data_IF_202101828946
#
_entry.id   IF_202101828946
#
_cell.length_a   1.000
_cell.length_b   1.000
_cell.length_c   1.000
_cell.angle_alpha   90.00
_cell.angle_beta   90.00
_cell.angle_gamma   90.00
#
_symmetry.space_group_name_H-M   'P 1'
#
loop_
_entity.id
_entity.type
_entity.pdbx_description
1 polymer ?
#
# COMPACT_ATOMS: atom_id res chain seq x y z
N UNK A 1 -27.43 2.85 1.49
CA UNK A 1 -26.04 2.28 2.51
C UNK A 1 -24.87 2.23 2.73
N UNK A 2 -24.01 2.73 3.50
CA UNK A 2 -22.64 2.33 3.29
C UNK A 2 -22.09 0.91 2.83
N UNK A 3 -21.46 0.88 1.88
CA UNK A 3 -20.92 -0.44 1.06
C UNK A 3 -20.01 -0.82 2.01
N UNK A 4 -19.84 -1.91 2.26
CA UNK A 4 -19.03 -2.52 3.26
C UNK A 4 -17.31 -2.54 2.40
N UNK A 5 -16.65 -2.34 3.43
CA UNK A 5 -15.23 -2.01 3.03
C UNK A 5 -14.59 -3.99 3.52
N UNK A 6 -13.72 -3.99 2.03
CA UNK A 6 -13.52 -5.22 2.11
C UNK A 6 -12.13 -5.39 2.03
N UNK A 7 -11.18 -5.86 2.52
CA UNK A 7 -9.33 -5.46 2.19
C UNK A 7 -9.10 -6.99 1.41
N UNK A 8 -8.54 -7.24 0.70
CA UNK A 8 -7.76 -8.32 -0.27
C UNK A 8 -6.26 -7.60 0.44
N UNK A 9 -5.72 -9.00 1.41
CA UNK A 9 -4.49 -8.62 1.59
C UNK A 9 -3.32 -10.26 2.18
N UNK A 10 -2.66 -10.35 2.41
CA UNK A 10 -1.94 -11.00 3.23
C UNK A 10 -1.34 -10.93 4.51
N UNK A 11 -1.28 -11.35 5.59
CA UNK A 11 -0.47 -10.88 7.18
C UNK A 11 0.23 -10.51 6.87
N UNK A 12 1.46 -11.02 6.49
CA UNK A 12 3.22 -10.55 6.48
C UNK A 12 3.55 -9.34 5.27
N UNK A 13 2.20 -8.96 4.59
CA UNK A 13 2.26 -7.87 3.92
C UNK A 13 2.71 -6.45 4.63
N UNK A 14 3.84 -5.72 4.54
CA UNK A 14 4.19 -4.07 5.07
C UNK A 14 3.07 -3.07 4.33
N UNK A 15 2.58 -3.15 2.98
CA UNK A 15 1.63 -2.01 3.04
C UNK A 15 0.29 -2.76 3.03
N UNK A 16 0.07 -4.10 3.19
CA UNK A 16 -1.39 -4.19 4.02
C UNK A 16 -1.17 -3.60 5.31
N UNK A 17 -0.02 -4.07 6.59
CA UNK A 17 -0.12 -3.38 7.35
C UNK A 17 -0.48 -2.08 7.63
N UNK A 18 0.47 -1.65 6.62
CA UNK A 18 -0.10 -0.18 6.77
C UNK A 18 -1.63 0.30 6.54
N UNK A 19 -2.35 -0.18 5.59
CA UNK A 19 -3.71 -0.17 5.45
C UNK A 19 -4.39 -0.31 6.65
N UNK A 20 -4.12 -1.58 7.27
CA UNK A 20 -4.66 -2.31 8.79
C UNK A 20 -4.73 -1.22 9.75
N UNK A 21 -3.06 -0.54 9.68
CA UNK A 21 -3.20 0.86 10.76
C UNK A 21 -3.78 1.62 10.44
N UNK A 22 -4.38 2.01 9.58
CA UNK A 22 -5.12 3.61 8.87
C UNK A 22 -6.74 3.18 9.20
N UNK A 23 -7.03 1.73 9.13
CA UNK A 23 -8.33 0.83 9.81
C UNK A 23 -8.63 1.02 11.04
N UNK A 24 -7.62 0.89 11.83
CA UNK A 24 -7.54 0.82 13.78
C UNK A 24 -7.63 2.59 13.61
N UNK A 25 -6.89 3.61 12.73
CA UNK A 25 -6.81 4.94 13.55
C UNK A 25 -8.09 5.20 13.44
N UNK A 26 -8.99 4.76 12.12
CA UNK A 26 -10.24 5.41 11.89
C UNK A 26 -11.52 4.28 12.70
N UNK A 27 -11.01 3.40 13.40
CA UNK A 27 -12.17 2.50 14.14
C UNK A 27 -13.33 1.74 13.03
N UNK A 28 -12.62 1.30 11.68
CA UNK A 28 -13.17 0.47 10.99
C UNK A 28 -13.52 -0.58 11.28
N UNK A 29 -14.87 -0.83 10.60
CA UNK A 29 -15.83 -2.10 10.42
C UNK A 29 -15.51 -2.65 8.50
N UNK A 30 -14.83 -3.86 8.45
CA UNK A 30 -14.11 -4.32 7.70
C UNK A 30 -14.37 -5.94 7.10
N UNK A 31 -14.00 -6.19 5.94
CA UNK A 31 -13.81 -7.58 5.89
C UNK A 31 -12.67 -7.91 5.55
N UNK A 32 -12.03 -9.10 5.93
CA UNK A 32 -10.57 -9.59 5.68
C UNK A 32 -10.40 -10.82 5.21
N UNK A 33 -9.94 -10.41 3.25
CA UNK A 33 -9.94 -11.65 2.38
C UNK A 33 -8.34 -11.87 2.11
N UNK A 34 -7.86 -13.19 2.98
CA UNK A 34 -6.71 -13.29 2.62
C UNK A 34 -6.41 -13.85 1.22
N UNK A 35 -5.85 -13.54 0.79
CA UNK A 35 -5.07 -14.02 -0.62
C UNK A 35 -3.79 -14.68 -0.75
N UNK A 36 -3.82 -15.65 -1.90
CA UNK A 36 -2.18 -15.95 -1.84
C UNK A 36 -1.38 -14.86 -2.06
N UNK A 37 0.72 -14.85 -1.50
CA UNK A 37 0.98 -14.16 -1.28
C UNK A 37 1.90 -13.98 -3.02
N UNK A 38 1.52 -14.60 -3.40
CA UNK A 38 2.06 -15.19 -5.18
C UNK A 38 1.60 -15.49 -5.67
N UNK A 39 0.86 -14.93 -6.96
CA UNK A 39 -0.04 -15.49 -8.03
C UNK A 39 -0.49 -16.59 -8.41
N UNK A 40 -1.09 -17.20 -9.16
CA UNK A 40 -2.29 -16.66 -9.59
C UNK A 40 -3.57 -16.52 -8.27
N UNK A 41 -4.67 -15.45 -7.99
CA UNK A 41 -5.30 -14.86 -7.44
C UNK A 41 -6.46 -14.68 -8.36
N UNK A 42 -7.17 -15.75 -8.97
CA UNK A 42 -8.24 -15.08 -9.97
C UNK A 42 -9.45 -14.35 -9.64
N UNK A 43 -9.53 -14.91 -8.47
CA UNK A 43 -11.02 -13.63 -8.56
C UNK A 43 -10.51 -12.43 -7.99
N UNK A 44 -9.49 -12.00 -7.70
CA UNK A 44 -8.96 -10.62 -7.70
C UNK A 44 -8.09 -9.64 -9.20
N UNK A 45 -7.84 -10.91 -9.48
CA UNK A 45 -7.32 -10.69 -10.83
C UNK A 45 -8.35 -9.91 -11.90
N UNK A 46 -9.62 -10.98 -11.51
CA UNK A 46 -10.78 -11.06 -12.49
C UNK A 46 -11.46 -9.69 -11.72
N UNK A 47 -11.40 -8.84 -10.93
CA UNK A 47 -11.57 -7.99 -10.48
C UNK A 47 -10.89 -6.39 -10.87
N UNK A 48 -9.91 -6.77 -10.93
CA UNK A 48 -8.94 -5.90 -11.01
C UNK A 48 -7.98 -5.57 -12.35
N UNK A 49 -8.67 -6.60 -12.90
CA UNK A 49 -8.03 -6.25 -14.74
C UNK A 49 -6.62 -7.03 -14.91
N UNK A 50 -5.68 -7.55 -13.25
CA UNK A 50 -4.65 -7.90 -13.62
C UNK A 50 -3.77 -7.61 -12.95
N UNK A 51 -4.09 -6.03 -12.28
CA UNK A 51 -3.34 -5.71 -10.82
C UNK A 51 -2.91 -6.51 -10.11
N UNK A 52 -1.66 -6.63 -9.77
CA UNK A 52 -1.23 -7.72 -9.26
C UNK A 52 -0.56 -7.49 -7.55
N UNK A 53 -0.66 -6.10 -7.47
CA UNK A 53 0.17 -6.08 -5.76
C UNK A 53 -1.34 -6.07 -5.04
N UNK A 54 -0.69 -6.31 -3.97
CA UNK A 54 -1.75 -6.10 -2.68
C UNK A 54 -1.34 -5.58 -1.51
N UNK A 55 -2.19 -5.03 -1.18
CA UNK A 55 -3.51 -4.77 -0.18
C UNK A 55 -4.21 -4.22 -1.73
N UNK A 56 -5.39 -4.70 -1.86
CA UNK A 56 -6.64 -3.92 -2.99
C UNK A 56 -7.80 -3.55 -1.93
N UNK A 57 -8.19 -2.65 -1.80
CA UNK A 57 -9.69 -2.34 -1.33
C UNK A 57 -10.82 -2.85 -1.98
N UNK A 58 -11.96 -2.96 -1.90
CA UNK A 58 -13.01 -3.06 -2.49
C UNK A 58 -14.07 -2.56 -1.76
N UNK A 59 -15.34 -1.71 -2.22
CA UNK A 59 -16.72 -1.52 -1.67
C UNK A 59 -17.64 -1.86 -2.62
N UNK A 60 -18.20 -2.67 -2.79
CA UNK A 60 -19.20 -3.48 -4.08
C UNK A 60 -18.38 -3.31 -5.29
N UNK A 61 -18.51 -2.70 -6.57
CA UNK A 61 -18.14 -2.86 -7.35
C UNK A 61 -17.05 -1.94 -7.90
N UNK A 62 -16.51 -0.90 -7.12
CA UNK A 62 -15.45 -0.12 -6.73
C UNK A 62 -14.04 -0.79 -6.14
N UNK A 63 -13.03 -1.12 -6.81
CA UNK A 63 -11.87 -1.34 -6.33
C UNK A 63 -10.78 -0.45 -6.19
N UNK A 64 -9.97 0.22 -4.84
CA UNK A 64 -9.13 0.53 -4.70
C UNK A 64 -7.64 0.08 -4.89
N UNK A 65 -6.61 0.30 -6.00
CA UNK A 65 -5.79 -0.09 -6.11
C UNK A 65 -4.48 1.01 -5.47
N UNK A 66 -3.57 0.19 -4.69
CA UNK A 66 -2.43 1.27 -4.25
C UNK A 66 -2.83 1.78 -2.81
N UNK A 67 -1.60 1.93 -1.92
CA UNK A 67 -1.77 2.20 -0.63
C UNK A 67 -2.53 3.75 -0.58
N UNK A 68 -1.47 4.49 -1.29
CA UNK A 68 -1.86 5.80 -1.33
C UNK A 68 -3.09 6.78 -1.36
N UNK A 69 -3.89 5.41 -2.36
CA UNK A 69 -5.24 5.90 -2.49
C UNK A 69 -5.99 4.96 -1.69
N UNK A 70 -5.96 3.83 -1.34
CA UNK A 70 -6.56 3.67 -0.06
C UNK A 70 -6.69 4.61 1.09
N UNK A 71 -5.50 4.66 1.57
CA UNK A 71 -5.69 5.63 2.41
C UNK A 71 -6.54 7.05 2.58
N UNK A 72 -6.32 7.76 1.30
CA UNK A 72 -6.81 8.81 0.83
C UNK A 72 -8.68 8.14 0.74
N UNK A 73 -9.38 6.96 0.19
CA UNK A 73 -10.96 6.69 0.00
C UNK A 73 -10.77 6.22 1.66
N UNK A 74 -9.91 5.99 2.47
CA UNK A 74 -10.51 5.55 4.03
C UNK A 74 -10.53 6.95 4.93
N UNK A 75 -9.50 7.99 4.33
CA UNK A 75 -10.29 9.56 5.30
C UNK A 75 -11.42 9.76 4.55
N UNK A 76 -11.59 9.95 3.30
CA UNK A 76 -13.10 10.16 2.33
C UNK A 76 -13.94 10.07 2.93
N UNK A 77 -13.88 8.63 3.29
CA UNK A 77 -15.25 8.02 4.00
C UNK A 77 -15.58 7.93 5.42
N UNK A 78 -14.54 8.37 6.12
CA UNK A 78 -14.76 8.59 7.17
C UNK A 78 -13.84 10.31 8.02
N UNK A 79 -14.58 10.90 7.49
CA UNK A 79 -14.47 12.20 7.88
C UNK A 79 -14.46 12.63 9.49
N UNK A 80 -15.53 12.03 10.22
CA UNK A 80 -15.67 11.65 11.49
C UNK A 80 -14.52 11.46 12.54
N UNK A 81 -13.81 10.75 11.55
CA UNK A 81 -12.52 10.38 12.57
C UNK A 81 -11.14 11.38 12.45
N UNK A 82 -10.38 11.31 13.15
CA UNK A 82 -8.92 11.53 12.81
C UNK A 82 -8.79 11.47 11.37
N UNK A 83 -8.45 12.69 10.84
CA UNK A 83 -8.03 12.78 9.59
C UNK A 83 -6.51 12.05 9.09
N UNK A 84 -6.42 10.87 8.24
CA UNK A 84 -4.78 10.38 8.12
C UNK A 84 -3.77 11.84 6.99
N UNK A 85 -4.28 12.79 6.96
CA UNK A 85 -3.87 14.24 5.71
C UNK A 85 -3.75 15.36 6.37
N UNK A 86 -3.72 15.40 8.25
CA UNK A 86 -3.57 16.63 8.64
C UNK A 86 -2.76 17.94 8.33
N UNK A 87 -2.29 17.16 6.87
CA UNK A 87 -1.03 18.49 6.85
C UNK A 87 -1.02 18.31 5.13
N UNK A 88 -0.53 19.44 4.26
CA UNK A 88 -0.62 19.20 2.44
C UNK A 88 0.54 18.15 2.29
N UNK A 89 1.83 18.49 3.22
CA UNK A 89 3.08 17.93 3.28
C UNK A 89 3.03 16.36 3.24
N UNK A 90 1.95 15.64 4.41
CA UNK A 90 1.79 14.48 4.50
C UNK A 90 2.17 13.27 3.34
N UNK A 91 1.23 13.64 2.32
CA UNK A 91 1.31 12.65 1.24
C UNK A 91 2.60 12.35 0.02
N UNK A 92 3.12 13.62 0.10
CA UNK A 92 4.49 13.29 -0.45
C UNK A 92 5.64 13.07 0.41
N UNK A 93 5.73 13.10 1.89
CA UNK A 93 6.80 12.43 3.14
C UNK A 93 6.11 11.20 2.89
N UNK A 94 5.01 9.96 3.10
CA UNK A 94 4.35 9.01 2.51
C UNK A 94 5.57 8.15 1.84
N UNK A 95 4.83 9.14 0.30
CA UNK A 95 5.56 8.47 -0.79
C UNK A 95 7.07 8.88 -0.73
N UNK A 96 7.82 9.41 -0.67
CA UNK A 96 9.03 9.45 -0.43
C UNK A 96 9.75 8.50 0.49
N UNK A 97 8.88 7.99 2.03
CA UNK A 97 9.38 7.71 2.70
C UNK A 97 9.00 5.82 2.17
N UNK A 98 7.66 5.54 1.89
CA UNK A 98 7.65 4.15 1.01
C UNK A 98 9.16 4.16 -0.42
N UNK A 99 9.49 5.18 -0.87
CA UNK A 99 10.47 4.71 -2.11
C UNK A 99 11.89 4.92 -1.96
N UNK A 100 11.85 5.36 -0.60
CA UNK A 100 13.49 5.48 -0.11
C UNK A 100 14.05 4.45 0.72
N UNK A 101 12.77 3.55 2.19
CA UNK A 101 13.25 2.77 2.90
C UNK A 101 12.70 0.98 2.47
N UNK A 102 11.66 1.03 1.05
CA UNK A 102 11.60 -0.71 0.60
C UNK A 102 12.27 -1.05 0.06
N UNK A 103 13.23 -0.63 -0.95
CA UNK A 103 13.97 -1.20 -1.33
C UNK A 103 15.19 -1.73 -0.94
N UNK A 104 15.98 -0.64 -0.35
CA UNK A 104 16.98 -0.97 0.70
C UNK A 104 16.59 -1.83 1.98
N UNK A 105 15.86 -1.78 2.28
CA UNK A 105 15.39 -3.04 3.64
C UNK A 105 14.98 -4.49 3.03
N UNK A 106 14.49 -4.42 1.39
CA UNK A 106 14.13 -5.45 0.68
C UNK A 106 15.89 -6.63 0.16
N UNK A 107 16.69 -5.17 -0.22
CA UNK A 107 17.72 -5.81 -0.55
C UNK A 107 18.36 -6.43 0.86
N UNK A 108 18.37 -5.84 2.08
CA UNK A 108 19.00 -5.84 3.32
C UNK A 108 18.46 -7.28 3.65
N UNK A 109 17.38 -7.36 3.48
CA UNK A 109 16.94 -8.73 3.65
C UNK A 109 17.35 -10.09 3.15
N UNK A 110 17.02 -9.93 1.70
CA UNK A 110 17.83 -10.31 0.13
C UNK A 110 19.57 -10.78 1.30
N UNK A 111 20.23 -10.14 1.25
CA UNK A 111 21.54 -10.30 1.75
C UNK A 111 22.19 -11.24 3.06
N UNK A 112 20.84 -10.69 3.87
CA UNK A 112 20.84 -11.47 5.30
C UNK A 112 20.06 -12.89 5.37
N UNK A 113 18.87 -13.01 4.15
CA UNK A 113 18.37 -13.99 4.73
C UNK A 113 18.14 -14.60 3.46
N UNK A 114 18.98 -14.31 2.31
CA UNK A 114 18.74 -15.19 1.03
C UNK A 114 18.69 -16.78 1.13
N UNK A 115 19.33 -17.26 1.96
CA UNK A 115 19.28 -18.83 1.97
C UNK A 115 17.71 -19.43 2.34
N UNK A 116 17.54 -18.74 3.49
CA UNK A 116 16.06 -19.13 4.05
C UNK A 116 14.90 -18.65 2.96
N UNK A 117 15.21 -17.93 2.23
CA UNK A 117 14.05 -17.72 1.04
C UNK A 117 13.41 -18.96 0.19
N UNK A 118 11.87 -18.86 0.60
CA UNK A 118 12.10 -20.03 -0.79
C UNK A 118 11.88 -19.98 -2.28
N UNK A 119 12.54 -20.59 -2.78
CA UNK A 119 12.92 -19.98 -4.33
C UNK A 119 11.70 -20.01 -5.35
N UNK A 120 10.65 -20.20 -5.49
CA UNK A 120 9.32 -19.72 -5.29
C UNK A 120 8.75 -18.40 -5.43
N UNK A 121 9.19 -17.98 -4.07
CA UNK A 121 9.57 -16.47 -3.59
C UNK A 121 10.68 -15.25 -4.44
N UNK A 122 11.38 -16.10 -4.97
CA UNK A 122 13.05 -15.49 -5.37
C UNK A 122 12.22 -15.27 -7.07
N UNK A 123 12.14 -16.64 -7.15
CA UNK A 123 11.60 -16.02 -8.93
C UNK A 123 10.64 -15.51 -9.12
N UNK A 124 9.43 -15.77 -8.23
CA UNK A 124 8.33 -14.65 -8.28
C UNK A 124 8.52 -13.11 -8.16
N UNK A 125 9.44 -12.86 -6.87
CA UNK A 125 9.74 -11.41 -6.68
C UNK A 125 10.93 -10.56 -8.25
N UNK A 126 11.53 -11.80 -8.67
CA UNK A 126 12.67 -11.30 -9.67
C UNK A 126 11.70 -11.14 -11.33
N UNK A 127 10.21 -12.00 -11.57
CA UNK A 127 9.46 -11.63 -12.10
C UNK A 127 9.10 -10.40 -12.09
N UNK A 128 8.40 -10.20 -10.62
CA UNK A 128 7.68 -9.02 -9.79
C UNK A 128 8.32 -7.79 -10.49
N UNK A 129 9.87 -7.97 -9.89
CA UNK A 129 10.80 -6.68 -10.22
C UNK A 129 12.28 -6.94 -10.79
N UNK A 130 11.90 -6.97 -11.93
CA UNK A 130 13.46 -7.27 -12.85
C UNK A 130 14.65 -7.03 -12.74
N UNK A 131 14.71 -5.49 -12.51
CA UNK A 131 15.69 -4.11 -12.03
C UNK A 131 16.00 -4.92 -10.73
N UNK A 132 15.59 -5.22 -10.00
CA UNK A 132 16.14 -6.03 -8.57
C UNK A 132 16.82 -6.78 -8.78
N UNK A 133 18.02 -7.27 -7.84
CA UNK A 133 18.58 -8.34 -8.03
C UNK A 133 18.23 -9.51 -6.29
N UNK A 134 17.66 -10.53 -6.69
CA UNK A 134 17.13 -11.33 -5.28
C UNK A 134 18.08 -12.47 -5.00
N UNK A 135 19.29 -12.12 -5.93
CA UNK A 135 20.20 -13.36 -5.25
C UNK A 135 20.64 -12.57 -3.70
N UNK A 136 21.50 -13.88 -3.54
CA UNK A 136 22.18 -13.52 -1.94
C UNK A 136 23.46 -12.70 -1.79
N UNK A 137 24.12 -13.23 -2.91
CA UNK A 137 25.30 -12.55 -3.12
C UNK A 137 25.56 -11.57 -3.70
N UNK A 138 24.68 -10.93 -4.75
CA UNK A 138 24.75 -9.59 -5.14
C UNK A 138 24.27 -8.52 -4.04
N UNK A 139 23.71 -8.94 -2.81
CA UNK A 139 22.81 -7.90 -2.37
C UNK A 139 23.84 -8.05 -0.89
N UNK A 140 24.36 -9.07 -0.28
CA UNK A 140 25.65 -9.15 0.85
C UNK A 140 26.85 -8.56 1.00
N UNK A 141 27.39 -7.95 -0.20
CA UNK A 141 28.38 -7.45 -0.29
C UNK A 141 28.47 -6.13 -0.11
N UNK A 142 26.60 -5.46 -0.43
CA UNK A 142 26.66 -4.18 -0.12
C UNK A 142 25.77 -3.90 1.54
N UNK A 143 25.57 -5.26 2.09
CA UNK A 143 25.12 -4.96 3.50
C UNK A 143 25.51 -3.85 4.13
N UNK A 144 26.66 -3.61 4.37
CA UNK A 144 27.32 -1.76 4.98
C UNK A 144 26.70 -1.10 4.30
N UNK A 145 26.45 -0.58 3.37
CA UNK A 145 25.99 0.49 2.25
C UNK A 145 24.60 0.53 2.42
N UNK A 146 23.81 -0.64 2.17
CA UNK A 146 22.51 -0.56 2.29
C UNK A 146 22.35 -0.41 3.82
N UNK A 147 22.87 -0.87 5.17
CA UNK A 147 22.72 -0.64 6.51
C UNK A 147 23.15 1.20 6.60
N UNK A 148 23.79 1.47 5.92
CA UNK A 148 24.41 3.02 6.34
C UNK A 148 22.73 4.01 5.63
N UNK A 149 22.71 3.61 4.47
CA UNK A 149 21.19 4.45 3.89
C UNK A 149 20.39 4.03 4.81
N UNK A 150 19.75 2.88 5.36
CA UNK A 150 18.67 2.87 6.76
C UNK A 150 18.83 3.16 7.56
N UNK A 151 20.25 3.59 8.46
CA UNK A 151 20.28 4.51 9.21
C UNK A 151 20.07 5.86 8.89
N UNK A 152 20.82 6.64 8.35
CA UNK A 152 20.75 7.86 7.78
C UNK A 152 19.34 8.10 8.04
N UNK A 153 17.91 7.53 7.43
CA UNK A 153 16.56 7.64 7.20
C UNK A 153 16.07 7.40 8.81
N UNK A 154 16.28 6.48 9.11
CA UNK A 154 15.97 6.44 10.61
C UNK A 154 16.40 7.76 12.05
N UNK A 155 17.66 8.01 11.52
CA UNK A 155 17.73 9.37 12.08
C UNK A 155 16.72 10.12 12.21
N UNK A 156 16.51 10.58 11.14
CA UNK A 156 15.40 11.64 10.44
C UNK A 156 13.73 11.42 11.28
N UNK A 157 13.92 10.19 11.50
CA UNK A 157 12.46 9.81 12.68
C UNK A 157 12.67 10.28 13.81
N UNK A 158 14.09 9.87 14.36
CA UNK A 158 14.67 9.78 15.95
C UNK A 158 14.52 11.53 16.42
N UNK A 159 15.09 12.58 15.38
CA UNK A 159 15.61 13.97 15.25
C UNK A 159 13.88 14.36 15.31
N UNK A 160 13.17 14.06 14.71
CA UNK A 160 11.77 14.65 14.46
C UNK A 160 10.81 13.92 15.65
N UNK A 161 10.97 13.17 16.90
CA UNK A 161 11.00 12.59 17.92
C UNK A 161 12.13 13.24 18.87
N UNK A 162 12.80 14.51 18.79
CA UNK A 162 13.73 14.48 19.99
C UNK A 162 13.11 16.06 20.81
N UNK A 163 11.91 16.56 20.15
CA UNK A 163 11.48 17.66 21.15
C UNK A 163 9.94 16.98 22.52
N UNK A 164 10.13 15.45 22.02
CA UNK A 164 9.14 15.22 22.95
C UNK A 164 7.30 15.03 22.37
N UNK A 165 7.57 15.33 21.44
CA UNK A 165 5.88 15.40 20.44
C UNK A 165 5.84 13.76 20.33
N UNK A 166 4.43 13.13 20.64
CA UNK A 166 4.04 12.08 20.28
C UNK A 166 3.94 11.13 19.40
N UNK A 167 3.65 12.29 17.69
CA UNK A 167 3.55 11.75 16.74
C UNK A 167 4.48 12.89 15.86
N UNK A 168 4.98 12.32 14.76
CA UNK A 168 5.67 12.58 13.82
C UNK A 168 5.73 14.74 13.55
N UNK A 169 4.03 14.27 12.94
CA UNK A 169 3.87 15.89 12.42
C UNK A 169 3.60 17.03 13.60
N UNK A 170 3.94 16.76 14.68
CA UNK A 170 3.32 17.18 16.31
C UNK A 170 2.14 17.39 16.74
N UNK A 171 1.00 16.92 15.77
CA UNK A 171 -0.50 16.69 16.02
C UNK A 171 -0.67 16.17 17.09
N UNK A 172 -2.05 16.25 17.89
CA UNK A 172 -2.53 15.41 18.85
C UNK A 172 -3.21 14.00 18.15
N UNK A 173 -2.72 13.56 17.28
CA UNK A 173 -3.54 12.50 16.96
C UNK A 173 -2.04 12.01 15.74
N UNK A 174 -2.23 10.87 15.73
CA UNK A 174 -1.16 10.43 14.32
C UNK A 174 -1.91 10.32 12.77
N UNK A 175 -1.07 10.18 11.89
CA UNK A 175 -1.47 10.96 10.58
C UNK A 175 -0.85 9.46 9.88
N UNK A 176 -1.77 9.86 8.70
CA UNK A 176 -1.04 8.83 7.59
C UNK A 176 0.70 8.55 7.73
N UNK A 177 1.39 9.47 7.87
CA UNK A 177 2.99 9.52 8.04
C UNK A 177 3.84 8.69 9.02
N UNK A 178 2.70 8.71 9.77
CA UNK A 178 2.89 7.33 11.72
C UNK A 178 2.85 6.44 11.01
N UNK A 179 1.93 5.99 9.89
CA UNK A 179 1.32 5.26 9.97
C UNK A 179 2.45 4.16 8.81
N UNK A 180 3.03 5.05 7.97
CA UNK A 180 4.20 5.22 6.64
C UNK A 180 5.33 4.84 7.37
N UNK A 181 5.93 5.63 8.18
CA UNK A 181 7.14 5.18 8.63
C UNK A 181 6.99 3.92 9.87
N UNK A 182 6.13 3.47 10.39
CA UNK A 182 5.54 2.36 11.33
C UNK A 182 6.00 1.46 10.56
N UNK A 183 5.03 0.90 9.31
CA UNK A 183 4.83 -0.23 8.11
C UNK A 183 6.28 -0.53 7.77
N UNK A 184 7.31 0.41 7.53
CA UNK A 184 8.49 0.22 7.12
C UNK A 184 9.00 -0.16 8.45
N UNK A 185 9.47 0.05 9.77
CA UNK A 185 9.97 -0.18 10.85
C UNK A 185 9.18 -1.52 11.16
N UNK A 186 8.13 -2.29 11.54
CA UNK A 186 7.39 -3.51 11.65
C UNK A 186 8.01 -3.97 10.58
N UNK A 187 8.05 -3.86 9.32
CA UNK A 187 8.67 -4.55 8.09
C UNK A 187 10.24 -5.39 8.42
N UNK A 188 10.85 -4.36 9.14
CA UNK A 188 12.63 -4.51 9.62
C UNK A 188 12.24 -5.99 11.03
N UNK A 189 11.25 -5.42 11.89
CA UNK A 189 11.03 -6.16 13.16
C UNK A 189 10.74 -7.58 13.05
N UNK A 190 9.58 -7.76 12.04
CA UNK A 190 8.99 -8.82 12.09
C UNK A 190 9.77 -10.31 10.90
N UNK A 191 10.64 -9.54 10.35
CA UNK A 191 11.18 -10.20 9.14
C UNK A 191 13.06 -10.40 9.71
N UNK A 192 13.39 -9.52 10.09
CA UNK A 192 15.06 -9.38 10.12
C UNK A 192 15.21 -8.79 11.69
N UNK A 193 14.39 -8.98 12.85
CA UNK A 193 14.54 -8.24 14.17
C UNK A 193 16.39 -8.42 14.66
N UNK A 194 16.71 -10.08 14.46
CA UNK A 194 17.42 -10.32 15.06
C UNK A 194 18.55 -9.75 14.32
N UNK A 195 18.58 -10.25 13.00
CA UNK A 195 19.87 -10.08 12.08
C UNK A 195 20.13 -8.27 11.67
N UNK A 196 19.47 -7.92 12.18
CA UNK A 196 19.51 -6.22 12.11
C UNK A 196 20.17 -5.78 13.92
N UNK A 197 19.67 -6.21 14.17
CA UNK A 197 20.43 -5.76 15.49
C UNK A 197 21.47 -4.95 16.10
N UNK A 198 22.62 -5.20 15.65
CA UNK A 198 23.74 -4.15 15.20
C UNK A 198 24.02 -3.39 14.20
N UNK A 199 23.42 -3.57 13.05
CA UNK A 199 23.32 -3.09 12.08
C UNK A 199 22.44 -1.82 11.79
N UNK A 200 21.53 -1.76 12.15
CA UNK A 200 20.35 -1.10 12.79
C UNK A 200 20.29 -0.16 14.08
N UNK A 201 20.85 -0.12 14.77
CA UNK A 201 21.51 0.56 16.48
C UNK A 201 19.99 1.40 16.51
N UNK A 202 19.72 2.47 15.62
CA UNK A 202 18.58 3.22 15.50
C UNK A 202 17.24 2.78 16.22
N UNK A 203 17.07 1.70 15.48
CA UNK A 203 15.76 0.99 15.82
C UNK A 203 15.89 0.36 17.47
N UNK A 204 16.59 0.64 18.36
CA UNK A 204 16.53 0.44 19.81
C UNK A 204 16.93 1.94 20.41
N UNK A 205 16.37 2.82 19.93
CA UNK A 205 16.51 3.91 20.08
C UNK A 205 15.12 4.49 21.28
N UNK A 206 15.16 4.11 22.89
CA UNK A 206 13.74 4.04 23.78
C UNK A 206 12.68 5.26 23.02
N UNK A 207 12.83 6.69 22.12
CA UNK A 207 12.46 7.38 21.45
C UNK A 207 11.18 6.79 20.67
N UNK A 208 11.85 5.97 19.90
CA UNK A 208 11.63 5.70 18.79
C UNK A 208 10.63 3.78 18.83
N UNK A 209 11.49 3.27 19.98
CA UNK A 209 10.78 1.91 20.64
C UNK A 209 9.12 2.67 21.02
N UNK A 210 9.54 3.49 22.04
CA UNK A 210 7.65 4.20 22.61
C UNK A 210 7.09 4.41 21.80
N UNK A 211 7.40 5.48 20.49
CA UNK A 211 6.31 5.79 19.10
C UNK A 211 6.19 4.49 18.76
N UNK A 212 6.86 3.50 18.24
CA UNK A 212 6.57 2.38 17.42
C UNK A 212 5.11 1.72 18.44
N UNK A 213 5.40 1.62 19.64
CA UNK A 213 4.65 0.52 20.39
C UNK A 213 3.36 1.78 20.63
N UNK A 214 3.26 3.28 20.32
CA UNK A 214 2.09 3.73 20.61
C UNK A 214 1.55 4.11 19.03
N UNK A 215 1.65 3.88 18.15
CA UNK A 215 1.49 3.47 16.69
C UNK A 215 0.70 1.89 16.81
N UNK A 216 1.68 0.99 17.03
CA UNK A 216 1.12 -0.53 17.29
C UNK A 216 -0.47 -0.34 17.95
N UNK A 217 -0.38 0.10 19.01
CA UNK A 217 -1.82 0.56 20.12
C UNK A 217 -2.43 0.55 19.41
N UNK A 218 -2.76 1.48 18.03
CA UNK A 218 -4.06 1.60 17.77
C UNK A 218 -4.82 0.29 16.59
N UNK A 219 -4.52 -0.51 16.66
CA UNK A 219 -5.12 -1.96 16.49
C UNK A 219 -5.54 -2.01 14.71
N UNK A 220 -6.10 -2.70 14.45
CA UNK A 220 -6.65 -3.37 12.83
C UNK A 220 -7.76 -2.68 12.68
N UNK A 221 -9.00 -2.36 13.74
CA UNK A 221 -10.28 -2.03 14.01
C UNK A 221 -11.11 -2.96 14.13
N UNK A 222 -11.92 -3.52 13.47
CA UNK A 222 -12.48 -4.55 13.50
C UNK A 222 -12.92 -5.24 12.24
N UNK A 223 -11.84 -6.05 11.63
CA UNK A 223 -11.94 -7.18 10.90
C UNK A 223 -12.81 -8.21 11.15
N UNK A 224 -13.73 -8.89 10.02
CA UNK A 224 -14.42 -10.22 9.80
C UNK A 224 -13.46 -10.55 8.75
N UNK A 225 -13.59 -12.15 8.74
CA UNK A 225 -13.33 -13.16 7.66
C UNK A 225 -14.17 -13.28 6.24
N UNK A 226 -13.89 -13.19 4.87
CA UNK A 226 -14.73 -13.33 4.18
C UNK A 226 -13.50 -14.34 3.28
N UNK A 227 -14.36 -14.78 2.28
CA UNK A 227 -13.90 -15.46 0.96
C UNK A 227 -13.45 -14.73 0.08
N UNK A 228 -12.75 -15.05 -0.45
CA UNK A 228 -12.10 -14.34 -2.56
C UNK A 228 -13.52 -14.28 -2.71
N UNK A 229 -14.26 -16.03 -2.77
CA UNK A 229 -15.53 -15.86 -3.62
C UNK A 229 -16.77 -14.91 -3.36
N UNK A 230 -16.78 -14.87 -1.86
CA UNK A 230 -17.73 -13.81 -1.25
C UNK A 230 -17.55 -12.52 -1.40
N UNK A 231 -16.59 -12.62 -1.79
CA UNK A 231 -15.97 -10.91 -2.01
C UNK A 231 -16.33 -10.59 -3.49
N UNK A 232 -16.00 -11.73 -4.06
CA UNK A 232 -15.75 -11.29 -5.84
C UNK A 232 -17.78 -11.34 -5.89
N UNK A 233 -18.89 -12.09 -5.24
CA UNK A 233 -19.87 -12.06 -5.38
C UNK A 233 -20.70 -11.37 -5.18
N UNK A 234 -19.55 -10.34 -4.21
CA UNK A 234 -20.25 -8.81 -3.59
C UNK A 234 -20.25 -8.11 -4.79
N UNK A 235 -19.25 -8.03 -5.42
CA UNK A 235 -18.80 -6.86 -7.17
C UNK A 235 -19.43 -7.20 -7.81
N UNK A 236 -19.99 -8.74 -8.12
CA UNK A 236 -20.79 -8.71 -9.39
C UNK A 236 -22.59 -8.37 -8.91
N UNK A 237 -22.73 -8.53 -7.68
CA UNK A 237 -24.46 -7.99 -6.99
C UNK A 237 -24.12 -6.50 -6.78
N UNK A 238 -23.03 -5.60 -7.74
CA UNK A 238 -23.16 -4.08 -7.35
C UNK A 238 -23.12 -3.62 -8.33
N UNK A 239 -23.21 -2.24 -8.79
CA UNK A 239 -22.99 -1.35 -9.65
C UNK A 239 -22.02 -0.49 -8.83
N UNK A 240 -21.26 -0.07 -10.67
CA UNK A 240 -19.82 0.63 -9.83
C UNK A 240 -20.72 2.02 -9.15
N UNK A 241 -20.07 3.04 -8.50
CA UNK A 241 -20.47 3.80 -8.13
C UNK A 241 -20.48 5.21 -9.12
N UNK A 242 -21.30 6.22 -9.46
CA UNK A 242 -20.51 7.03 -10.49
C UNK A 242 -19.49 7.98 -9.59
N UNK A 243 -18.22 8.52 -9.79
CA UNK A 243 -17.58 8.95 -9.06
C UNK A 243 -17.93 10.43 -8.94
N UNK A 244 -18.08 11.13 -8.62
CA UNK A 244 -19.58 12.13 -8.50
C UNK A 244 -18.52 12.88 -7.71
N UNK A 245 -17.44 12.41 -6.47
CA UNK A 245 -16.34 13.34 -5.91
C UNK A 245 -15.01 13.75 -6.35
N UNK A 246 -15.00 13.16 -7.51
CA UNK A 246 -14.03 13.68 -8.67
C UNK A 246 -14.19 14.31 -9.60
N UNK A 247 -14.33 15.50 -8.88
CA UNK A 247 -14.54 16.73 -9.99
C UNK A 247 -13.65 16.49 -11.51
N UNK A 248 -13.76 16.67 -12.18
CA UNK A 248 -13.38 16.59 -13.77
C UNK A 248 -12.29 17.73 -13.53
N UNK A 249 -11.32 17.58 -12.76
CA UNK A 249 -10.43 18.96 -12.66
C UNK A 249 -9.24 18.88 -13.33
N UNK A 250 -8.87 17.89 -14.21
CA UNK A 250 -7.75 17.62 -14.81
C UNK A 250 -7.77 17.92 -16.27
N UNK A 251 -7.23 19.19 -16.44
CA UNK A 251 -6.69 19.37 -17.84
C UNK A 251 -6.25 18.05 -18.56
N UNK A 252 -6.52 16.67 -18.74
CA UNK A 252 -6.15 16.35 -19.66
C UNK A 252 -6.53 16.31 -20.88
N UNK A 253 -5.23 15.54 -22.11
CA UNK A 253 -6.28 15.25 -23.39
C UNK A 253 -6.85 14.52 -23.47
N UNK A 254 -7.33 13.89 -22.11
CA UNK A 254 -7.93 12.53 -22.60
C UNK A 254 -9.99 12.57 -22.44
N UNK A 255 -10.59 12.08 -22.95
CA UNK A 255 -12.18 12.26 -22.67
C UNK A 255 -12.79 11.26 -22.03
N UNK A 256 -13.63 11.57 -21.44
CA UNK A 256 -14.69 10.31 -20.74
C UNK A 256 -15.46 9.53 -21.70
N UNK A 257 -15.25 8.06 -21.49
CA UNK A 257 -15.35 7.14 -22.51
C UNK A 257 -14.32 6.80 -23.46
N UNK A 258 -13.18 7.45 -23.81
CA UNK A 258 -12.05 6.73 -23.64
C UNK A 258 -11.39 5.33 -23.47
N UNK A 259 -11.07 4.74 -24.69
CA UNK A 259 -10.00 3.35 -23.71
C UNK A 259 -8.47 3.91 -23.16
N UNK A 260 -7.89 3.66 -21.86
CA UNK A 260 -6.69 4.10 -21.61
C UNK A 260 -6.30 2.88 -21.07
N UNK A 261 -5.14 2.68 -20.89
CA UNK A 261 -4.33 1.75 -20.19
C UNK A 261 -3.44 3.11 -19.26
N UNK A 262 -3.31 1.70 -17.76
CA UNK A 262 -2.79 2.32 -16.84
C UNK A 262 -1.89 1.00 -16.08
N UNK A 263 -0.79 1.70 -16.06
CA UNK A 263 0.30 0.32 -15.31
C UNK A 263 1.29 1.61 -14.58
N UNK A 264 1.44 0.36 -13.59
CA UNK A 264 2.69 0.33 -12.06
C UNK A 264 3.50 1.18 -12.89
N UNK A 265 4.58 2.49 -12.69
CA UNK A 265 5.83 2.50 -13.26
C UNK A 265 7.29 1.53 -12.81
N UNK A 266 7.23 1.23 -11.73
CA UNK A 266 8.22 0.94 -10.71
C UNK A 266 8.46 -0.84 -10.89
N UNK A 267 7.27 -1.48 -10.41
CA UNK A 267 7.60 -3.03 -9.68
C UNK A 267 5.81 -4.00 -9.99
N UNK A 268 5.98 -5.00 -10.46
CA UNK A 268 4.87 -5.68 -10.91
C UNK A 268 3.93 -4.51 -12.14
N UNK A 269 4.56 -4.48 -13.36
CA UNK A 269 4.08 -3.74 -14.36
C UNK A 269 3.16 -4.47 -15.14
N UNK A 270 2.11 -4.50 -14.62
CA UNK A 270 0.70 -5.32 -15.62
C UNK A 270 0.11 -3.97 -15.90
N UNK A 271 0.01 -3.50 -16.81
CA UNK A 271 -1.44 -2.74 -17.45
C UNK A 271 -2.58 -3.15 -17.55
N UNK A 272 -3.33 -2.65 -16.68
CA UNK A 272 -4.87 -2.48 -16.31
C UNK A 272 -5.48 -1.43 -17.83
N UNK A 273 -6.27 -2.10 -18.71
CA UNK A 273 -6.73 -1.40 -19.85
C UNK A 273 -8.36 -1.31 -19.38
N UNK A 274 -8.66 -0.26 -19.84
CA UNK A 274 -10.64 0.20 -19.39
C UNK A 274 -10.84 1.47 -19.54
N UNK A 275 -11.99 1.88 -19.69
CA UNK A 275 -12.74 2.64 -20.53
C UNK A 275 -12.71 3.98 -19.47
N UNK A 276 -12.31 5.04 -19.53
CA UNK A 276 -11.52 6.39 -18.69
C UNK A 276 -13.26 6.42 -18.23
N UNK A 277 -13.47 7.16 -16.66
CA UNK A 277 -14.94 7.59 -16.38
C UNK A 277 -14.46 8.65 -15.79
N UNK A 278 -13.53 8.79 -14.95
CA UNK A 278 -12.67 10.28 -14.65
C UNK A 278 -11.65 10.39 -13.94
N UNK A 279 -11.20 11.39 -13.83
CA UNK A 279 -9.65 11.31 -13.06
C UNK A 279 -9.70 12.78 -12.10
N UNK A 280 -9.40 13.32 -11.15
CA UNK A 280 -8.48 14.50 -10.78
C UNK A 280 -7.00 14.43 -10.74
N UNK A 281 -6.35 15.43 -9.59
CA UNK A 281 -4.82 15.14 -9.38
C UNK A 281 -4.52 14.67 -8.99
N UNK A 282 -5.10 13.53 -8.15
CA UNK A 282 -4.80 12.25 -7.24
C UNK A 282 -5.10 10.86 -7.86
N UNK A 283 -6.06 10.90 -8.36
CA UNK A 283 -7.05 9.79 -9.05
C UNK A 283 -7.40 9.84 -10.13
N UNK A 284 -7.04 8.43 -10.74
CA UNK A 284 -7.64 8.27 -11.86
C UNK A 284 -8.56 6.26 -12.16
N UNK A 285 -10.08 6.60 -12.77
CA UNK A 285 -10.82 5.53 -12.50
C UNK A 285 -11.18 5.15 -14.05
N UNK A 286 -10.80 3.76 -14.35
CA UNK A 286 -11.29 3.23 -15.17
C UNK A 286 -12.31 1.90 -15.06
N UNK A 287 -13.44 1.96 -15.93
CA UNK A 287 -14.53 1.08 -15.84
C UNK A 287 -13.78 0.00 -16.72
N UNK A 288 -13.71 -1.03 -16.16
CA UNK A 288 -13.96 -2.88 -16.91
C UNK A 288 -15.24 -2.99 -16.86
N UNK A 289 -15.19 -4.13 -18.15
CA UNK A 289 -16.53 -4.55 -18.58
C UNK A 289 -15.87 -5.99 -18.58
N UNK A 290 -16.68 -7.24 -18.11
CA UNK A 290 -16.27 -8.54 -17.85
C UNK A 290 -17.45 -9.31 -17.84
N UNK A 291 -17.92 -10.23 -18.77
CA UNK A 291 -18.46 -11.20 -18.30
C UNK A 291 -19.03 -11.99 -17.16
N UNK A 292 -18.17 -12.33 -16.21
CA UNK A 292 -18.35 -12.46 -14.83
C UNK A 292 -18.26 -11.77 -13.75
N UNK A 293 -18.09 -10.16 -14.08
CA UNK A 293 -17.92 -9.60 -12.63
C UNK A 293 -19.21 -8.44 -12.98
N UNK A 294 -19.58 -8.35 -14.19
CA UNK A 294 -20.28 -7.11 -14.91
C UNK A 294 -19.16 -5.98 -14.99
N UNK A 295 -19.84 -4.74 -14.30
CA UNK A 295 -18.93 -3.80 -14.78
C UNK A 295 -18.41 -2.94 -13.50
N UNK A 296 -17.17 -2.60 -13.25
CA UNK A 296 -16.30 -3.07 -12.26
C UNK A 296 -15.46 -1.77 -12.46
N UNK A 297 -15.55 -0.50 -11.67
CA UNK A 297 -14.57 0.53 -11.30
C UNK A 297 -13.34 -0.02 -10.76
N UNK A 298 -12.22 0.64 -11.69
CA UNK A 298 -10.91 -0.23 -11.25
C UNK A 298 -9.95 1.65 -10.91
N UNK A 299 -9.73 1.75 -9.87
CA UNK A 299 -9.26 2.96 -9.18
C UNK A 299 -7.53 3.21 -9.18
N UNK A 300 -6.83 3.96 -9.84
CA UNK A 300 -5.50 4.31 -9.35
C UNK A 300 -5.13 5.57 -9.01
N UNK A 301 -4.39 5.56 -8.07
CA UNK A 301 -3.54 6.69 -7.83
C UNK A 301 -2.51 7.37 -8.76
N UNK A 302 -2.79 8.65 -9.22
CA UNK A 302 -1.98 9.14 -10.55
C UNK A 302 -0.60 9.39 -10.34
N UNK A 303 -0.02 8.88 -8.70
CA UNK A 303 1.49 9.46 -8.71
C UNK A 303 1.78 7.92 -8.62
N UNK A 304 3.20 7.43 -9.88
CA UNK A 304 3.40 5.89 -9.42
C UNK A 304 3.03 5.36 -10.88
N UNK A 305 2.15 5.66 -11.60
CA UNK A 305 1.43 5.39 -12.76
C UNK A 305 1.67 6.08 -13.88
N UNK A 306 1.88 5.15 -14.92
CA UNK A 306 1.86 5.62 -16.44
C UNK A 306 0.12 5.38 -17.02
N UNK A 307 0.13 5.97 -17.44
CA UNK A 307 -1.12 6.13 -18.39
C UNK A 307 -1.07 6.66 -19.38
N UNK A 308 -1.83 5.89 -20.59
CA UNK A 308 -1.72 6.31 -21.73
C UNK A 308 -2.94 5.86 -22.62
N UNK A 309 -3.30 6.74 -24.03
CA UNK A 309 -3.95 6.44 -24.51
C UNK A 309 -3.89 4.50 -25.24
N UNK A 310 -5.27 4.19 -25.74
CA UNK A 310 -4.82 2.64 -26.41
C UNK A 310 -5.11 2.75 -27.75
#
# INVERSE_FOLDING_TARGET
MSEELILYHYPQSPFAEKVRMAMGLKKLNWRSVIVDRIPPRPYLEALTGGYRRVPVLQMGADVYCDTHLILRTLDRLRPDSPTLFSNRITQPLCWWWDKAMFIPIIKLRVGLLGDKLSKDWVEDRQKFAPQISFKKEDNEKDIPLIAQRINAHLVWLTDALDDGREFLLGNSSPSALDITAYHIIWLIKNNMENETKDLLPGLSQPRLVSWFERIAALGHGTGKEMTSEEAFDVAKQAEPIEPTYIENKTKTEWHVGQRLQVTPDDMGRIPVEGIFVAADDYEIVLRLTNEKTGNINVHFPRAGFDVIPV
#
